data_IF_944117366027
#
_entry.id   IF_944117366027
#
_cell.length_a   1.000
_cell.length_b   1.000
_cell.length_c   1.000
_cell.angle_alpha   90.00
_cell.angle_beta   90.00
_cell.angle_gamma   90.00
#
_symmetry.space_group_name_H-M   'P 1'
#
loop_
_entity.id
_entity.type
_entity.pdbx_description
1 polymer ?
#
# COMPACT_ATOMS: atom_id res chain seq x y z
N UNK A 1 -46.36 -29.03 -14.97
CA UNK A 1 -45.71 -27.52 -14.90
C UNK A 1 -44.81 -26.98 -14.01
N UNK A 2 -45.55 -27.12 -12.48
CA UNK A 2 -45.19 -26.67 -11.47
C UNK A 2 -43.94 -27.00 -10.74
N UNK A 3 -43.56 -28.26 -11.08
CA UNK A 3 -42.66 -29.21 -10.72
C UNK A 3 -40.66 -28.77 -12.04
N UNK A 4 -41.34 -28.46 -12.80
CA UNK A 4 -40.06 -28.15 -13.82
C UNK A 4 -39.61 -27.06 -13.60
N UNK A 5 -41.01 -25.80 -13.01
CA UNK A 5 -40.63 -24.19 -13.28
C UNK A 5 -39.66 -24.55 -11.35
N UNK A 6 -39.56 -25.59 -10.70
CA UNK A 6 -39.01 -25.27 -9.50
C UNK A 6 -37.46 -25.81 -9.93
N UNK A 7 -37.69 -26.68 -10.62
CA UNK A 7 -35.90 -27.34 -10.75
C UNK A 7 -34.95 -26.54 -12.07
N UNK A 8 -35.85 -25.32 -12.56
CA UNK A 8 -35.30 -24.09 -13.32
C UNK A 8 -34.89 -23.54 -12.29
N UNK A 9 -35.71 -22.81 -11.47
CA UNK A 9 -35.14 -21.86 -11.05
C UNK A 9 -34.04 -22.89 -9.52
N UNK A 10 -33.77 -24.31 -9.39
CA UNK A 10 -32.87 -24.40 -8.60
C UNK A 10 -31.27 -24.48 -9.16
N UNK A 11 -31.67 -24.73 -10.69
CA UNK A 11 -29.93 -24.40 -11.17
C UNK A 11 -29.92 -23.83 -12.18
N UNK A 12 -30.30 -22.27 -12.12
CA UNK A 12 -30.22 -21.25 -13.24
C UNK A 12 -29.84 -20.39 -11.86
N UNK A 13 -30.54 -20.15 -10.47
CA UNK A 13 -30.04 -18.86 -9.74
C UNK A 13 -28.70 -19.22 -8.77
N UNK A 14 -28.56 -20.37 -8.42
CA UNK A 14 -27.09 -20.90 -8.57
C UNK A 14 -26.01 -20.39 -9.38
N UNK A 15 -26.10 -20.25 -10.79
CA UNK A 15 -25.24 -19.97 -11.81
C UNK A 15 -25.29 -18.59 -12.38
N UNK A 16 -26.82 -17.54 -12.15
CA UNK A 16 -26.72 -16.14 -11.87
C UNK A 16 -25.76 -15.56 -10.63
N UNK A 17 -26.33 -16.26 -9.18
CA UNK A 17 -25.79 -16.01 -8.38
C UNK A 17 -23.79 -15.97 -8.47
N UNK A 18 -23.53 -17.13 -9.27
CA UNK A 18 -21.78 -17.09 -9.21
C UNK A 18 -21.33 -16.21 -10.25
N UNK A 19 -22.21 -15.58 -11.22
CA UNK A 19 -21.52 -14.32 -12.23
C UNK A 19 -21.36 -13.15 -11.56
N UNK A 20 -22.65 -12.81 -10.49
CA UNK A 20 -22.49 -11.92 -10.00
C UNK A 20 -21.37 -11.90 -8.64
N UNK A 21 -21.37 -12.53 -8.09
CA UNK A 21 -20.07 -13.12 -7.11
C UNK A 21 -18.57 -12.55 -7.89
N UNK A 22 -18.33 -13.52 -8.75
CA UNK A 22 -17.16 -13.51 -10.08
C UNK A 22 -17.03 -12.05 -10.76
N UNK A 23 -18.38 -11.26 -10.73
CA UNK A 23 -18.37 -9.35 -11.11
C UNK A 23 -17.87 -8.72 -9.70
N UNK A 24 -18.12 -9.17 -8.94
CA UNK A 24 -17.95 -8.47 -7.64
C UNK A 24 -16.45 -8.57 -7.59
N UNK A 25 -15.94 -9.77 -7.30
CA UNK A 25 -14.47 -9.81 -7.44
C UNK A 25 -13.72 -9.32 -7.92
N UNK A 26 -14.04 -9.21 -9.77
CA UNK A 26 -13.43 -8.50 -10.95
C UNK A 26 -13.13 -7.14 -10.23
N UNK A 27 -14.10 -6.39 -9.78
CA UNK A 27 -14.47 -4.77 -9.57
C UNK A 27 -13.45 -4.73 -8.78
N UNK A 28 -13.83 -5.93 -7.24
CA UNK A 28 -12.71 -5.43 -6.03
C UNK A 28 -11.33 -5.47 -6.40
N UNK A 29 -10.53 -6.49 -7.38
CA UNK A 29 -9.38 -6.97 -7.53
C UNK A 29 -9.10 -5.78 -8.60
N UNK A 30 -9.99 -4.97 -9.43
CA UNK A 30 -9.22 -3.93 -10.06
C UNK A 30 -9.21 -2.80 -9.75
N UNK A 31 -9.77 -2.18 -8.59
CA UNK A 31 -9.57 -1.69 -7.40
C UNK A 31 -8.57 -1.71 -6.41
N UNK A 32 -8.20 -2.67 -5.92
CA UNK A 32 -7.21 -3.24 -5.33
C UNK A 32 -5.82 -2.86 -5.84
N UNK A 33 -5.49 -3.24 -7.00
CA UNK A 33 -4.71 -3.45 -8.37
C UNK A 33 -4.28 -1.92 -8.49
N UNK A 34 -5.20 -0.40 -8.76
CA UNK A 34 -5.26 0.26 -8.48
C UNK A 34 -4.64 0.97 -7.46
N UNK A 35 -5.21 0.60 -6.14
CA UNK A 35 -4.67 1.20 -5.17
C UNK A 35 -2.86 1.15 -4.75
N UNK A 36 -2.68 -0.43 -5.10
CA UNK A 36 -1.34 -1.28 -4.93
C UNK A 36 -0.16 -0.23 -5.84
N UNK A 37 -0.55 -0.15 -7.08
CA UNK A 37 0.43 0.83 -8.00
C UNK A 37 0.17 2.68 -7.51
N UNK A 38 -0.96 2.73 -6.64
CA UNK A 38 -0.51 4.04 -6.23
C UNK A 38 0.39 4.38 -5.00
N UNK A 39 0.51 3.22 -4.16
CA UNK A 39 1.23 3.03 -2.63
C UNK A 39 2.86 2.77 -3.46
N UNK A 40 2.67 1.82 -4.30
CA UNK A 40 4.10 1.69 -4.85
C UNK A 40 4.36 3.01 -5.85
N UNK A 41 3.87 3.36 -6.08
CA UNK A 41 4.36 4.98 -6.54
C UNK A 41 4.88 6.17 -5.80
N UNK A 42 4.17 5.94 -4.40
CA UNK A 42 4.31 6.61 -3.58
C UNK A 42 5.47 6.52 -2.61
N UNK A 43 5.61 5.44 -2.45
CA UNK A 43 6.65 4.35 -1.38
C UNK A 43 7.98 4.67 -3.01
N UNK A 44 7.83 5.07 -3.61
CA UNK A 44 9.07 5.66 -5.02
C UNK A 44 9.19 7.02 -4.52
N UNK A 45 8.36 7.94 -4.68
CA UNK A 45 8.47 9.09 -4.20
C UNK A 45 9.65 9.35 -2.76
N UNK A 46 8.53 8.55 -1.55
CA UNK A 46 8.79 9.32 -0.33
C UNK A 46 10.49 8.60 -0.08
N UNK A 47 10.93 7.52 -0.95
CA UNK A 47 12.09 6.62 -0.35
C UNK A 47 13.17 7.64 -1.49
N UNK A 48 12.50 8.55 -2.59
CA UNK A 48 13.48 9.26 -3.38
C UNK A 48 14.03 10.93 -1.99
N UNK A 49 12.86 11.11 -1.98
CA UNK A 49 12.61 12.33 -1.40
C UNK A 49 13.56 11.54 0.35
N UNK A 50 13.55 11.06 0.70
CA UNK A 50 14.58 10.58 2.01
C UNK A 50 15.93 10.31 1.78
N UNK A 51 16.18 9.92 0.71
CA UNK A 51 17.62 9.94 -0.35
C UNK A 51 18.31 10.96 0.00
N UNK A 52 17.65 12.29 -0.77
CA UNK A 52 17.98 13.68 -0.93
C UNK A 52 18.12 14.34 0.71
N UNK A 53 16.78 13.91 1.04
CA UNK A 53 17.18 14.41 2.78
C UNK A 53 18.32 14.41 3.39
N UNK A 54 18.60 12.63 3.36
CA UNK A 54 19.56 12.43 3.73
C UNK A 54 20.97 12.81 3.47
N UNK A 55 21.35 12.77 1.99
CA UNK A 55 21.97 13.53 1.79
C UNK A 55 22.70 15.22 1.74
N UNK A 56 21.65 15.78 2.16
CA UNK A 56 21.80 17.03 2.82
C UNK A 56 21.87 17.02 3.77
N UNK A 57 21.20 16.32 4.72
CA UNK A 57 21.66 16.31 6.18
C UNK A 57 23.15 15.69 6.80
N UNK A 58 23.62 14.66 5.88
CA UNK A 58 25.13 14.40 6.05
C UNK A 58 25.56 15.51 5.83
N UNK A 59 25.81 16.34 4.63
CA UNK A 59 26.09 17.27 4.17
C UNK A 59 26.48 18.89 5.29
N UNK A 60 25.11 18.89 5.63
CA UNK A 60 25.48 19.54 7.23
C UNK A 60 25.78 19.64 8.41
N UNK A 61 25.86 18.17 8.51
CA UNK A 61 26.35 17.52 9.72
C UNK A 61 27.70 17.42 9.90
N UNK A 62 28.15 17.24 8.58
CA UNK A 62 29.67 17.21 8.19
C UNK A 62 30.43 18.26 8.49
N UNK A 63 29.58 19.64 7.57
CA UNK A 63 30.15 20.94 7.82
C UNK A 63 30.12 21.46 9.00
N UNK A 64 29.08 21.44 10.06
CA UNK A 64 28.82 21.57 11.72
C UNK A 64 29.99 21.09 12.39
N UNK A 65 30.19 19.62 11.89
CA UNK A 65 31.27 18.98 12.82
C UNK A 65 32.49 19.40 12.78
N UNK A 66 32.95 20.29 11.51
CA UNK A 66 33.99 20.84 10.82
C UNK A 66 34.29 21.94 11.73
N UNK A 67 33.33 22.68 11.53
CA UNK A 67 33.02 24.19 12.30
C UNK A 67 33.40 24.32 13.95
N UNK A 68 32.58 23.26 14.33
CA UNK A 68 33.12 22.52 15.77
C UNK A 68 34.79 22.46 15.90
N UNK A 69 34.90 21.98 15.42
CA UNK A 69 36.56 21.17 15.54
C UNK A 69 37.56 22.57 15.30
N UNK A 70 37.30 23.42 14.19
CA UNK A 70 37.98 24.75 13.46
C UNK A 70 37.54 25.66 14.93
N UNK A 71 36.70 25.37 15.57
CA UNK A 71 36.25 26.66 16.54
C UNK A 71 37.01 26.27 17.71
N UNK A 72 36.91 25.03 18.33
CA UNK A 72 37.99 23.82 19.40
C UNK A 72 38.85 24.47 19.01
N UNK A 73 39.80 24.43 18.46
CA UNK A 73 41.45 24.80 18.03
C UNK A 73 41.52 26.61 18.20
N UNK A 74 40.77 27.28 17.27
CA UNK A 74 40.97 28.41 17.74
C UNK A 74 40.67 28.81 19.01
N UNK A 75 40.31 28.24 19.93
CA UNK A 75 39.74 28.79 20.87
C UNK A 75 41.22 27.99 22.02
N UNK A 76 41.65 26.97 22.06
CA UNK A 76 42.81 26.06 22.49
C UNK A 76 44.18 27.00 22.49
N UNK A 77 43.71 27.34 20.87
CA UNK A 77 45.24 28.50 20.10
C UNK A 77 45.26 29.84 20.98
N UNK A 78 43.93 30.52 21.26
CA UNK A 78 44.04 31.69 22.37
C UNK A 78 44.21 31.35 23.59
N UNK A 79 43.46 30.42 24.28
CA UNK A 79 43.86 30.07 25.44
C UNK A 79 45.31 30.12 26.05
N UNK A 80 46.36 28.70 24.99
CA UNK A 80 47.59 29.04 24.77
C UNK A 80 48.33 30.60 24.73
N UNK A 81 47.95 31.51 23.80
CA UNK A 81 48.38 32.58 23.97
C UNK A 81 48.30 33.76 25.48
N UNK A 82 46.64 33.35 25.66
CA UNK A 82 46.25 34.45 26.83
C UNK A 82 47.24 33.61 28.27
N UNK A 83 47.05 32.32 28.19
CA UNK A 83 48.15 31.76 29.38
C UNK A 83 49.28 32.34 29.67
N UNK A 84 50.00 32.30 28.73
CA UNK A 84 51.31 32.96 28.20
C UNK A 84 51.58 34.21 28.49
N UNK A 85 50.64 35.35 28.20
CA UNK A 85 50.47 36.57 28.52
C UNK A 85 50.25 36.75 29.97
N UNK A 86 49.82 35.99 30.50
CA UNK A 86 48.57 35.90 31.96
C UNK A 86 49.06 35.17 32.88
N UNK A 87 50.53 34.00 32.55
CA UNK A 87 50.67 32.87 33.16
C UNK A 87 52.41 33.69 33.37
N UNK A 88 53.14 34.66 33.28
CA UNK A 88 54.23 35.45 33.08
C UNK A 88 54.42 36.39 34.56
N UNK A 89 52.97 37.04 34.99
CA UNK A 89 53.19 37.35 36.16
C UNK A 89 53.55 36.60 37.18
N UNK A 90 54.70 37.07 37.79
CA UNK A 90 55.26 36.29 39.04
C UNK A 90 54.84 36.45 39.72
N UNK A 91 54.05 35.14 40.97
CA UNK A 91 53.46 34.86 41.92
C UNK A 91 53.68 36.07 43.25
N UNK A 92 55.23 36.28 43.10
CA UNK A 92 55.60 37.80 43.58
C UNK A 92 54.98 38.60 43.48
N UNK A 93 54.28 38.94 42.67
CA UNK A 93 53.42 40.25 42.41
C UNK A 93 52.24 40.59 43.08
N UNK A 94 51.52 39.04 43.31
CA UNK A 94 49.98 39.17 43.89
C UNK A 94 50.49 39.06 45.69
N UNK A 95 51.73 39.14 46.31
CA UNK A 95 51.93 39.63 47.79
C UNK A 95 52.30 40.88 47.91
N UNK A 96 52.44 41.98 47.16
CA UNK A 96 52.61 43.17 47.34
C UNK A 96 51.61 44.44 47.37
N UNK A 97 51.56 44.44 48.69
CA UNK A 97 50.58 45.77 49.34
C UNK A 97 50.52 47.10 48.12
N UNK A 98 49.00 47.31 48.17
CA UNK A 98 48.20 48.53 47.93
C UNK A 98 48.96 49.76 47.50
N UNK A 99 50.33 49.88 46.80
CA UNK A 99 50.77 50.78 46.72
C UNK A 99 51.99 51.51 45.71
N UNK A 100 51.71 50.16 44.66
CA UNK A 100 52.37 50.55 43.18
C UNK A 100 52.39 48.97 42.33
N UNK A 101 51.64 49.18 41.48
CA UNK A 101 50.94 48.11 40.14
C UNK A 101 50.96 49.35 39.27
N UNK A 102 51.38 49.97 38.29
CA UNK A 102 51.54 50.26 36.69
C UNK A 102 51.91 48.77 36.31
N UNK A 103 50.16 48.26 35.95
CA UNK A 103 50.36 47.58 34.85
C UNK A 103 51.45 48.27 33.83
N UNK A 104 51.74 46.85 33.29
CA UNK A 104 51.80 47.19 32.07
C UNK A 104 50.80 47.65 30.59
N UNK A 105 51.25 49.51 30.66
CA UNK A 105 50.01 49.96 29.86
C UNK A 105 50.48 48.86 28.31
N UNK A 106 49.30 48.62 27.84
CA UNK A 106 49.17 47.90 26.77
C UNK A 106 48.54 49.16 26.00
N UNK A 107 49.77 49.07 25.07
CA UNK A 107 49.36 50.80 24.07
C UNK A 107 48.43 50.54 23.71
N UNK A 108 47.08 51.32 23.72
CA UNK A 108 46.26 51.16 23.03
C UNK A 108 44.69 50.94 23.98
N UNK A 109 45.29 50.71 25.53
CA UNK A 109 44.34 49.81 26.13
C UNK A 109 43.28 51.57 27.07
N UNK A 110 42.28 51.50 26.51
CA UNK A 110 41.33 52.66 26.93
C UNK A 110 40.78 53.32 28.58
N UNK A 111 41.19 54.38 28.84
CA UNK A 111 41.53 54.42 30.41
C UNK A 111 40.73 55.23 31.05
N UNK A 112 39.27 53.99 30.85
CA UNK A 112 37.88 54.33 31.55
C UNK A 112 37.51 53.47 32.96
N UNK A 113 38.44 52.61 33.24
CA UNK A 113 38.04 51.83 34.62
C UNK A 113 39.44 52.12 35.46
N UNK A 114 38.40 52.86 36.41
CA UNK A 114 39.57 53.38 37.54
C UNK A 114 39.17 52.60 38.72
N UNK A 115 38.91 51.59 38.76
CA UNK A 115 38.34 50.56 39.91
C UNK A 115 39.37 49.01 40.21
N UNK A 116 40.48 48.84 40.76
CA UNK A 116 41.60 48.35 40.66
C UNK A 116 41.10 46.82 41.03
N UNK A 117 40.36 46.76 41.88
CA UNK A 117 39.20 45.52 42.75
C UNK A 117 38.33 44.95 41.40
N UNK A 118 37.96 45.61 40.11
CA UNK A 118 37.69 44.69 39.20
C UNK A 118 38.44 44.19 38.29
N UNK A 119 39.55 44.19 38.44
CA UNK A 119 40.53 43.89 37.56
C UNK A 119 41.37 43.11 37.99
N UNK A 120 41.37 42.45 39.32
CA UNK A 120 42.38 41.32 39.79
C UNK A 120 41.42 39.84 39.52
N UNK A 121 40.11 39.44 39.87
CA UNK A 121 39.14 38.83 40.11
C UNK A 121 38.88 38.29 38.42
N UNK A 122 38.07 39.29 37.39
CA UNK A 122 37.79 38.63 36.44
C UNK A 122 38.64 37.94 35.37
N UNK A 123 39.71 37.62 35.76
CA UNK A 123 40.94 37.37 34.91
C UNK A 123 40.90 35.82 34.80
N UNK A 124 40.92 35.40 35.80
CA UNK A 124 40.46 33.50 35.32
C UNK A 124 39.35 33.41 34.97
N UNK A 125 37.92 34.06 35.70
CA UNK A 125 36.97 33.46 34.97
C UNK A 125 36.95 34.32 33.30
N UNK A 126 37.31 34.39 32.50
CA UNK A 126 37.66 34.71 30.76
C UNK A 126 38.27 33.47 30.72
N UNK A 127 39.68 33.04 31.37
CA UNK A 127 40.30 31.60 30.79
C UNK A 127 39.08 30.25 31.18
N UNK A 128 38.36 30.67 32.29
CA UNK A 128 37.82 28.98 32.34
C UNK A 128 36.53 29.62 31.50
N UNK A 129 36.37 30.32 31.30
CA UNK A 129 34.81 30.49 30.04
C UNK A 129 35.34 29.91 28.44
N UNK A 130 36.18 30.60 28.51
CA UNK A 130 36.95 30.11 27.03
C UNK A 130 37.05 28.42 26.82
N UNK A 131 37.95 28.05 28.30
CA UNK A 131 38.05 26.70 28.52
C UNK A 131 36.94 25.81 28.40
N UNK A 132 35.59 26.01 28.91
CA UNK A 132 34.02 25.91 29.01
C UNK A 132 33.89 25.68 27.54
N UNK A 133 34.43 26.62 26.89
CA UNK A 133 33.61 27.25 25.63
C UNK A 133 34.43 26.20 24.55
N UNK A 134 35.44 25.75 25.00
CA UNK A 134 36.50 24.66 23.68
C UNK A 134 36.08 23.27 24.34
N UNK A 135 35.80 22.78 25.36
CA UNK A 135 35.65 22.00 25.80
C UNK A 135 33.90 21.33 25.53
N UNK A 136 33.04 22.87 25.44
CA UNK A 136 31.51 22.55 25.06
C UNK A 136 31.59 22.14 23.29
N UNK A 137 32.66 22.58 22.41
CA UNK A 137 32.56 22.72 21.09
C UNK A 137 33.01 20.76 20.61
N UNK A 138 34.17 20.68 21.41
CA UNK A 138 34.64 19.09 21.42
C UNK A 138 33.28 18.04 21.86
N UNK A 139 32.73 18.55 22.85
CA UNK A 139 31.38 17.60 23.10
C UNK A 139 30.56 17.91 22.03
N UNK A 140 30.18 18.87 21.72
CA UNK A 140 29.17 19.23 20.20
C UNK A 140 29.99 18.20 18.97
N UNK A 141 30.70 18.07 19.04
CA UNK A 141 31.66 17.71 17.96
C UNK A 141 31.38 16.25 18.29
N UNK A 142 31.15 15.73 19.41
CA UNK A 142 31.18 14.42 19.73
C UNK A 142 29.37 14.04 19.30
N UNK A 143 29.02 14.44 19.88
CA UNK A 143 27.17 14.03 19.90
C UNK A 143 26.73 13.93 18.13
N UNK A 144 27.42 15.57 18.16
CA UNK A 144 27.12 15.07 16.26
C UNK A 144 27.78 14.16 15.24
N UNK A 145 28.70 13.20 16.08
CA UNK A 145 29.24 12.29 15.10
C UNK A 145 28.19 11.11 15.85
N UNK A 146 27.75 11.17 17.19
CA UNK A 146 26.72 10.13 17.80
C UNK A 146 25.42 10.16 16.97
N UNK A 147 24.75 11.21 16.49
CA UNK A 147 23.44 11.37 16.06
C UNK A 147 23.37 11.12 14.70
N UNK A 148 24.93 11.60 14.10
CA UNK A 148 24.85 11.25 12.53
C UNK A 148 25.31 9.34 12.12
N UNK A 149 25.93 8.79 12.95
CA UNK A 149 25.65 7.29 13.14
C UNK A 149 24.17 6.56 13.50
N UNK A 150 23.86 7.53 14.28
CA UNK A 150 22.46 6.90 14.53
C UNK A 150 21.01 6.99 13.59
N UNK A 151 21.63 8.30 13.00
CA UNK A 151 20.65 8.55 11.94
C UNK A 151 20.93 7.93 10.43
N UNK A 152 22.30 7.41 10.57
CA UNK A 152 22.89 6.35 9.26
C UNK A 152 21.99 5.02 9.58
N UNK A 153 22.33 4.47 10.83
CA UNK A 153 21.57 3.31 11.30
C UNK A 153 19.76 3.61 10.70
N UNK A 154 19.41 4.16 11.66
CA UNK A 154 17.85 4.80 11.11
C UNK A 154 17.59 4.35 9.49
N UNK A 155 18.25 5.06 8.83
CA UNK A 155 17.86 5.61 7.14
C UNK A 155 18.56 4.27 6.70
N UNK A 156 19.15 3.49 7.07
CA UNK A 156 19.34 2.34 6.57
C UNK A 156 18.31 1.12 6.73
N UNK A 157 18.03 1.27 7.67
CA UNK A 157 16.66 0.16 7.97
C UNK A 157 15.58 0.56 7.76
N UNK A 158 15.33 2.22 7.10
CA UNK A 158 14.51 2.85 6.60
C UNK A 158 14.10 2.31 4.98
N UNK A 159 15.54 2.13 4.53
CA UNK A 159 15.58 1.82 3.20
C UNK A 159 15.36 -0.22 2.80
N UNK A 160 16.04 -0.51 4.43
CA UNK A 160 15.42 -2.56 3.82
C UNK A 160 14.12 -2.54 3.87
N UNK A 161 13.26 -1.54 4.81
CA UNK A 161 11.85 -2.26 4.61
C UNK A 161 11.30 -1.33 3.73
N UNK A 162 11.77 -0.04 3.58
CA UNK A 162 11.16 0.16 1.97
C UNK A 162 11.15 -0.30 1.08
N UNK A 163 12.69 -1.49 0.57
CA UNK A 163 12.82 -2.27 -0.70
C UNK A 163 11.77 -3.66 -0.20
N UNK A 164 11.90 -4.25 0.62
CA UNK A 164 10.87 -4.85 1.14
C UNK A 164 9.16 -4.95 0.99
N UNK A 165 8.78 -4.04 1.32
CA UNK A 165 7.55 -2.98 1.64
C UNK A 165 7.53 -3.02 -0.18
N UNK A 166 8.45 -2.58 -1.36
CA UNK A 166 8.15 -2.62 -2.48
C UNK A 166 8.06 -3.84 -2.93
N UNK A 167 9.23 -4.65 -2.77
CA UNK A 167 9.03 -6.42 -3.08
C UNK A 167 7.91 -6.86 -3.02
N UNK A 168 7.45 -7.29 -1.92
CA UNK A 168 6.02 -7.42 -1.47
C UNK A 168 4.96 -7.28 -1.95
N UNK A 169 4.43 -5.79 -2.42
CA UNK A 169 3.27 -4.85 -3.12
C UNK A 169 3.47 -5.34 -4.97
N UNK A 170 4.97 -5.62 -5.18
CA UNK A 170 4.78 -5.68 -6.73
C UNK A 170 4.85 -7.07 -7.08
N UNK A 171 4.76 -8.24 -5.89
CA UNK A 171 4.86 -9.50 -5.96
C UNK A 171 3.07 -9.63 -6.06
N UNK A 172 2.24 -9.22 -5.09
CA UNK A 172 0.94 -8.93 -4.43
C UNK A 172 0.10 -7.89 -6.35
N UNK A 173 0.51 -7.19 -6.95
CA UNK A 173 0.14 -6.59 -7.45
C UNK A 173 -0.06 -8.01 -9.15
N UNK A 174 1.19 -8.36 -9.44
CA UNK A 174 1.42 -9.39 -10.47
C UNK A 174 0.54 -10.89 -10.10
N UNK A 175 0.08 -11.14 -8.90
CA UNK A 175 -0.49 -12.14 -8.44
C UNK A 175 -1.90 -11.90 -8.94
N UNK A 176 -2.35 -10.39 -8.50
CA UNK A 176 -3.79 -9.97 -8.57
C UNK A 176 -4.10 -10.18 -9.70
N UNK A 177 -3.13 -9.80 -10.63
CA UNK A 177 -2.95 -9.29 -12.22
C UNK A 177 -3.28 -9.95 -12.91
N UNK A 178 -2.54 -11.92 -12.19
CA UNK A 178 -3.00 -13.00 -12.38
C UNK A 178 -4.49 -13.46 -12.08
N UNK A 179 -5.07 -13.31 -11.08
CA UNK A 179 -6.21 -13.51 -10.71
C UNK A 179 -7.07 -12.73 -11.57
N UNK A 180 -6.99 -11.60 -11.80
CA UNK A 180 -8.21 -10.61 -12.40
C UNK A 180 -8.56 -11.23 -13.62
N UNK A 181 -7.70 -11.42 -14.63
CA UNK A 181 -7.21 -12.33 -16.09
C UNK A 181 -8.29 -13.55 -15.91
N UNK A 182 -7.61 -14.30 -14.74
CA UNK A 182 -8.41 -15.85 -14.78
C UNK A 182 -10.29 -15.65 -14.45
N UNK A 183 -10.77 -14.84 -13.55
CA UNK A 183 -11.74 -14.04 -12.86
C UNK A 183 -11.95 -13.66 -14.31
N UNK A 184 -11.82 -12.49 -14.67
CA UNK A 184 -12.51 -11.71 -16.27
C UNK A 184 -13.07 -13.19 -17.35
N UNK A 185 -12.29 -13.74 -17.32
CA UNK A 185 -11.95 -15.68 -18.10
C UNK A 185 -13.33 -15.92 -18.09
N UNK A 186 -13.46 -16.58 -16.58
CA UNK A 186 -14.42 -17.31 -16.07
C UNK A 186 -15.85 -16.60 -16.56
N UNK A 187 -15.96 -15.27 -16.10
CA UNK A 187 -16.76 -14.75 -16.32
C UNK A 187 -17.25 -14.19 -17.95
N UNK A 188 -16.56 -14.10 -18.41
CA UNK A 188 -17.11 -14.59 -19.96
C UNK A 188 -17.56 -15.76 -20.45
N UNK A 189 -16.77 -16.69 -19.98
CA UNK A 189 -17.38 -17.83 -20.44
C UNK A 189 -18.18 -18.46 -19.88
N UNK A 190 -18.53 -18.41 -18.25
CA UNK A 190 -19.57 -18.30 -17.74
C UNK A 190 -21.11 -17.72 -18.33
N UNK A 191 -20.93 -16.38 -18.62
CA UNK A 191 -21.82 -15.73 -19.37
C UNK A 191 -22.15 -16.38 -20.86
N UNK A 192 -21.33 -16.90 -21.30
CA UNK A 192 -22.11 -17.27 -22.74
C UNK A 192 -22.32 -18.89 -22.27
N UNK A 193 -22.05 -19.65 -21.76
CA UNK A 193 -22.75 -20.76 -20.84
C UNK A 193 -24.18 -20.53 -20.71
N UNK A 194 -24.12 -19.62 -19.65
CA UNK A 194 -25.84 -19.39 -19.07
C UNK A 194 -26.70 -18.88 -20.40
N UNK A 195 -26.40 -17.46 -21.18
CA UNK A 195 -27.13 -17.17 -22.61
C UNK A 195 -27.57 -18.81 -23.28
N UNK A 196 -26.06 -19.73 -23.77
CA UNK A 196 -26.72 -20.53 -24.24
C UNK A 196 -27.82 -21.38 -23.64
N UNK A 197 -27.31 -22.06 -22.02
CA UNK A 197 -28.54 -22.94 -21.56
C UNK A 197 -29.46 -22.09 -21.72
N UNK A 198 -29.75 -20.67 -21.31
CA UNK A 198 -31.49 -20.20 -21.57
C UNK A 198 -32.04 -20.41 -22.86
N UNK A 199 -30.99 -20.06 -24.51
CA UNK A 199 -31.84 -20.51 -25.07
C UNK A 199 -32.32 -21.92 -25.59
N UNK A 200 -31.32 -22.73 -25.28
CA UNK A 200 -31.72 -24.41 -24.90
C UNK A 200 -33.11 -24.48 -23.81
N UNK A 201 -33.04 -23.91 -22.80
CA UNK A 201 -34.18 -23.92 -22.35
C UNK A 201 -35.39 -23.60 -22.85
N UNK A 202 -35.32 -22.43 -23.49
CA UNK A 202 -36.57 -21.77 -24.12
C UNK A 202 -36.67 -22.87 -25.04
N UNK A 203 -35.96 -23.29 -25.95
CA UNK A 203 -36.54 -24.21 -27.09
C UNK A 203 -36.96 -25.42 -26.54
N UNK A 204 -36.66 -25.76 -25.70
CA UNK A 204 -36.93 -27.09 -24.95
C UNK A 204 -38.62 -27.02 -23.89
N UNK A 205 -38.84 -25.59 -23.68
CA UNK A 205 -40.42 -25.10 -22.85
C UNK A 205 -41.28 -25.16 -24.26
N UNK A 206 -40.76 -24.50 -25.08
CA UNK A 206 -41.50 -23.90 -26.48
C UNK A 206 -42.04 -25.82 -26.83
N UNK A 207 -41.17 -26.41 -26.75
CA UNK A 207 -41.71 -28.24 -27.34
C UNK A 207 -42.36 -28.47 -26.56
N UNK A 208 -42.70 -28.32 -25.10
CA UNK A 208 -43.19 -29.04 -24.12
C UNK A 208 -44.29 -28.62 -24.23
N UNK A 209 -44.73 -27.48 -24.47
CA UNK A 209 -45.80 -26.86 -24.90
C UNK A 209 -46.87 -27.49 -25.93
N UNK A 210 -45.92 -27.35 -26.89
CA UNK A 210 -46.29 -28.42 -27.82
C UNK A 210 -46.78 -29.66 -27.74
N UNK A 211 -46.25 -30.23 -27.13
CA UNK A 211 -46.48 -32.18 -26.75
C UNK A 211 -47.73 -31.91 -25.78
N UNK A 212 -47.63 -31.19 -24.74
CA UNK A 212 -48.96 -30.90 -23.72
C UNK A 212 -50.24 -30.85 -24.30
N UNK A 213 -50.61 -29.98 -25.42
CA UNK A 213 -51.92 -29.78 -26.28
C UNK A 213 -51.92 -31.05 -26.77
N UNK A 214 -50.94 -31.79 -27.30
CA UNK A 214 -50.53 -33.23 -28.25
C UNK A 214 -51.61 -34.34 -27.05
N UNK A 215 -51.04 -34.56 -25.81
CA UNK A 215 -51.07 -35.33 -24.78
C UNK A 215 -52.09 -34.79 -23.90
N UNK A 216 -52.58 -33.78 -23.85
CA UNK A 216 -53.99 -33.54 -23.10
C UNK A 216 -55.00 -33.61 -24.26
N UNK A 217 -55.18 -35.12 -24.87
CA UNK A 217 -56.05 -36.00 -25.25
C UNK A 217 -57.10 -35.76 -25.21
N UNK A 218 -58.55 -35.46 -25.26
CA UNK A 218 -59.89 -35.05 -24.55
C UNK A 218 -59.69 -37.12 -23.84
N UNK A 219 -60.02 -37.17 -22.48
CA UNK A 219 -60.43 -38.38 -22.23
C UNK A 219 -61.85 -38.40 -22.43
N UNK A 220 -61.83 -39.66 -23.64
CA UNK A 220 -63.02 -40.28 -24.32
C UNK A 220 -63.73 -41.04 -23.28
N UNK A 221 -65.42 -40.69 -23.33
CA UNK A 221 -65.95 -41.66 -21.92
C UNK A 221 -65.54 -43.02 -22.23
N UNK A 222 -65.80 -43.86 -21.67
CA UNK A 222 -66.04 -45.50 -21.61
C UNK A 222 -66.81 -45.66 -23.04
N UNK A 223 -68.27 -45.12 -22.53
CA UNK A 223 -69.48 -44.43 -23.50
C UNK A 223 -69.27 -44.55 -24.76
N UNK A 224 -68.58 -43.42 -24.97
CA UNK A 224 -68.43 -42.70 -26.51
C UNK A 224 -66.77 -43.59 -27.18
N UNK A 225 -66.08 -44.10 -26.69
CA UNK A 225 -65.50 -45.23 -26.93
C UNK A 225 -66.13 -46.11 -27.36
N UNK A 226 -66.81 -47.07 -26.45
CA UNK A 226 -67.63 -48.21 -27.01
C UNK A 226 -68.22 -47.46 -28.55
N UNK A 227 -68.93 -46.72 -28.20
CA UNK A 227 -70.26 -46.16 -29.74
C UNK A 227 -69.28 -46.24 -30.57
N UNK A 228 -68.24 -45.54 -30.95
CA UNK A 228 -66.92 -45.30 -32.03
C UNK A 228 -66.42 -46.49 -32.15
N UNK A 229 -66.23 -47.54 -31.33
CA UNK A 229 -66.17 -48.96 -31.77
C UNK A 229 -67.15 -49.71 -32.71
N UNK A 230 -67.91 -49.50 -31.82
CA UNK A 230 -69.65 -50.47 -32.84
C UNK A 230 -69.54 -49.96 -34.08
N UNK A 231 -69.64 -48.55 -34.19
CA UNK A 231 -69.80 -47.70 -35.66
C UNK A 231 -68.38 -48.36 -36.40
N UNK A 232 -67.19 -48.44 -35.50
CA UNK A 232 -66.09 -48.89 -36.38
C UNK A 232 -66.25 -50.16 -37.29
N UNK A 233 -66.45 -51.30 -36.27
CA UNK A 233 -67.07 -52.58 -36.35
C UNK A 233 -68.31 -52.75 -37.64
N UNK A 234 -69.15 -52.26 -37.01
CA UNK A 234 -70.34 -52.09 -38.02
C UNK A 234 -70.03 -51.91 -39.79
N UNK A 235 -69.16 -50.42 -39.64
CA UNK A 235 -68.49 -50.17 -41.30
C UNK A 235 -67.49 -51.33 -41.62
N UNK A 236 -66.42 -51.91 -40.92
CA UNK A 236 -66.32 -53.18 -41.43
C UNK A 236 -66.46 -53.87 -41.66
N UNK A 237 -67.84 -54.23 -41.19
CA UNK A 237 -68.36 -56.09 -41.43
C UNK A 237 -69.28 -55.54 -42.85
N UNK A 238 -69.17 -54.23 -43.14
CA UNK A 238 -70.74 -54.04 -44.35
C UNK A 238 -69.28 -53.84 -45.69
N UNK A 239 -67.89 -53.51 -45.39
CA UNK A 239 -66.87 -53.40 -46.36
C UNK A 239 -66.37 -54.69 -46.53
N UNK A 240 -66.66 -56.16 -45.96
CA UNK A 240 -66.32 -56.98 -45.56
C UNK A 240 -67.24 -57.44 -46.76
N UNK A 241 -68.80 -57.43 -46.29
CA UNK A 241 -69.76 -58.33 -47.04
C UNK A 241 -69.30 -57.79 -48.51
N UNK A 242 -69.08 -55.89 -48.88
CA UNK A 242 -69.26 -55.83 -50.15
C UNK A 242 -67.91 -55.71 -50.73
N UNK A 243 -66.68 -56.60 -50.18
CA UNK A 243 -65.71 -57.51 -50.61
C UNK A 243 -66.25 -59.12 -50.95
N UNK A 244 -66.75 -59.86 -50.08
CA UNK A 244 -67.48 -61.01 -50.30
C UNK A 244 -68.59 -60.88 -51.66
N UNK A 245 -68.87 -59.63 -51.60
CA UNK A 245 -70.26 -59.85 -52.93
C UNK A 245 -69.48 -58.77 -54.19
N UNK A 246 -68.00 -58.74 -53.96
CA UNK A 246 -67.79 -58.26 -55.34
C UNK A 246 -66.54 -59.20 -55.75
N UNK A 247 -66.95 -59.89 -56.92
CA UNK A 247 -65.96 -60.91 -57.63
C UNK A 247 -64.90 -60.64 -57.57
N UNK A 248 -63.99 -61.37 -57.22
CA UNK A 248 -62.17 -61.49 -57.70
C UNK A 248 -62.19 -61.70 -58.91
N UNK A 249 -62.00 -60.47 -59.58
CA UNK A 249 -62.23 -61.44 -60.74
C UNK A 249 -63.25 -60.58 -62.21
N UNK A 250 -63.07 -59.38 -62.46
CA UNK A 250 -63.32 -58.93 -63.91
C UNK A 250 -61.91 -58.44 -64.82
#
# INVERSE_FOLDING_TARGET
MKKLGCFQSCSRVPRVRRLEEAKSEVDQLAEDQATLRKELAELGRVTDEAQKERAQAKAKNAASMKEAEESQKALEAALVMLREVYGQVPASLLQVEQAALAAPVLEGAPETFPDVDYVATPQKGVLELLEVAASSYASAAAELADEEQAEEGQFQHFLVESRKDQAIKSRELVHSEDRLERKQMALKQGKAELAKSTEKLEKVQAYLEKLQDQCKAPVVTPEERRQKREQELTALKQALSALEESPAGA
#
